data_IF_257313502438
#
_entry.id   IF_257313502438
#
_cell.length_a   1.000
_cell.length_b   1.000
_cell.length_c   1.000
_cell.angle_alpha   90.00
_cell.angle_beta   90.00
_cell.angle_gamma   90.00
#
_symmetry.space_group_name_H-M   'P 1'
#
loop_
_entity.id
_entity.type
_entity.pdbx_description
1 polymer ?
#
# COMPACT_ATOMS: atom_id res chain seq x y z
N UNK A 1 -3.35 23.33 -44.82
CA UNK A 1 -2.49 22.52 -43.90
C UNK A 1 -0.87 22.13 -44.68
N UNK A 2 -0.08 23.28 -43.47
CA UNK A 2 1.36 22.81 -44.43
C UNK A 2 1.84 21.29 -42.83
N UNK A 3 1.73 20.35 -44.00
CA UNK A 3 2.03 19.22 -43.46
C UNK A 3 3.79 19.13 -43.25
N UNK A 4 4.60 19.00 -42.67
CA UNK A 4 5.86 18.59 -42.25
C UNK A 4 5.91 17.06 -42.71
N UNK A 5 7.34 16.83 -43.12
CA UNK A 5 7.40 15.34 -43.46
C UNK A 5 9.13 15.39 -42.62
N UNK A 6 8.98 14.61 -41.88
CA UNK A 6 10.47 13.84 -41.30
C UNK A 6 10.46 12.81 -41.29
N UNK A 7 12.39 12.72 -41.45
CA UNK A 7 12.88 11.25 -41.82
C UNK A 7 13.91 11.02 -39.75
N UNK A 8 13.25 10.04 -39.60
CA UNK A 8 13.98 9.50 -38.23
C UNK A 8 14.95 9.03 -38.06
N UNK A 9 16.26 9.50 -37.92
CA UNK A 9 17.39 8.45 -37.84
C UNK A 9 17.18 7.17 -37.58
N UNK A 10 18.50 6.12 -37.80
CA UNK A 10 17.91 4.87 -37.61
C UNK A 10 18.19 4.50 -36.13
N UNK A 11 19.18 5.14 -35.44
CA UNK A 11 19.67 5.03 -33.93
C UNK A 11 18.29 5.87 -33.23
N UNK A 12 17.64 6.47 -33.42
CA UNK A 12 16.05 7.13 -32.76
C UNK A 12 14.40 6.32 -33.33
N UNK A 13 15.01 5.06 -34.74
CA UNK A 13 13.67 4.64 -34.74
C UNK A 13 13.04 3.67 -33.32
N UNK A 14 13.61 3.37 -32.60
CA UNK A 14 13.37 3.04 -31.93
C UNK A 14 11.85 3.68 -30.69
N UNK A 15 12.62 4.58 -30.46
CA UNK A 15 12.00 5.53 -29.94
C UNK A 15 10.80 6.88 -30.12
N UNK A 16 11.64 7.51 -31.12
CA UNK A 16 10.94 8.47 -31.90
C UNK A 16 10.30 7.45 -33.22
N UNK A 17 8.70 7.41 -33.12
CA UNK A 17 7.50 6.34 -33.78
C UNK A 17 6.15 7.52 -33.93
N UNK A 18 5.96 8.44 -33.22
CA UNK A 18 4.75 9.04 -33.37
C UNK A 18 4.97 10.62 -33.36
N UNK A 19 3.70 11.16 -34.01
CA UNK A 19 3.93 12.54 -34.01
C UNK A 19 4.07 13.27 -32.49
N UNK A 20 4.05 12.87 -31.47
CA UNK A 20 3.78 13.48 -30.32
C UNK A 20 5.35 13.33 -29.53
N UNK A 21 6.15 12.28 -30.33
CA UNK A 21 7.61 11.93 -29.85
C UNK A 21 8.50 13.30 -30.77
N UNK A 22 7.97 13.62 -32.08
CA UNK A 22 8.59 14.76 -32.26
C UNK A 22 8.32 15.88 -32.05
N UNK A 23 7.29 16.21 -31.23
CA UNK A 23 6.69 17.28 -30.82
C UNK A 23 7.51 17.68 -28.94
N UNK A 24 7.66 16.29 -28.49
CA UNK A 24 8.65 16.28 -27.32
C UNK A 24 10.32 16.73 -27.83
N UNK A 25 10.59 16.39 -28.75
CA UNK A 25 11.86 16.86 -29.49
C UNK A 25 11.96 18.18 -29.76
N UNK A 26 10.97 18.38 -29.72
CA UNK A 26 10.90 20.08 -30.28
C UNK A 26 10.91 21.08 -29.17
N UNK A 27 9.83 20.74 -27.96
CA UNK A 27 10.13 21.07 -26.82
C UNK A 27 11.34 20.90 -26.12
N UNK A 28 12.04 20.08 -26.32
CA UNK A 28 13.35 19.83 -25.65
C UNK A 28 14.00 20.62 -26.17
N UNK A 29 14.47 20.76 -27.30
CA UNK A 29 15.37 22.04 -28.03
C UNK A 29 14.80 23.08 -27.53
N UNK A 30 13.54 23.85 -27.97
CA UNK A 30 13.05 24.78 -27.43
C UNK A 30 13.53 25.67 -26.33
N UNK A 31 13.57 24.46 -25.24
CA UNK A 31 13.60 24.53 -23.80
C UNK A 31 12.42 24.58 -23.08
N UNK A 32 12.02 23.38 -22.14
CA UNK A 32 11.15 23.60 -21.50
C UNK A 32 10.57 25.03 -20.31
N UNK A 33 11.55 25.42 -19.88
CA UNK A 33 11.57 26.42 -19.35
C UNK A 33 10.98 27.44 -20.00
N UNK A 34 10.49 27.72 -21.28
CA UNK A 34 9.86 28.85 -21.71
C UNK A 34 8.51 28.48 -22.23
N UNK A 35 8.12 27.23 -21.70
CA UNK A 35 6.53 27.05 -21.33
C UNK A 35 6.14 27.34 -20.26
N UNK A 36 5.18 28.20 -20.48
CA UNK A 36 4.45 28.93 -19.32
C UNK A 36 3.56 27.71 -18.27
N UNK A 37 3.78 27.33 -17.26
CA UNK A 37 2.98 26.30 -16.82
C UNK A 37 1.55 27.10 -16.40
N UNK A 38 0.58 26.59 -16.85
CA UNK A 38 -0.99 26.78 -16.29
C UNK A 38 -1.35 25.86 -15.64
N UNK A 39 -2.09 26.34 -14.72
CA UNK A 39 -3.42 25.43 -13.75
C UNK A 39 -4.26 24.82 -14.63
N UNK A 40 -4.38 23.38 -14.74
CA UNK A 40 -5.69 23.53 -15.24
C UNK A 40 -7.29 23.67 -14.29
N UNK A 41 -8.03 23.82 -15.16
CA UNK A 41 -9.30 24.29 -14.38
C UNK A 41 -10.05 23.42 -13.95
N UNK A 42 -10.05 24.22 -12.36
CA UNK A 42 -10.79 23.08 -11.52
C UNK A 42 -12.31 23.11 -11.73
N UNK A 43 -13.22 22.50 -12.60
CA UNK A 43 -14.38 22.36 -12.50
C UNK A 43 -15.73 21.89 -11.42
N UNK A 44 -15.00 20.85 -11.18
CA UNK A 44 -15.79 19.83 -10.02
C UNK A 44 -14.93 20.17 -8.70
N UNK A 45 -15.94 20.02 -8.01
CA UNK A 45 -15.25 20.16 -6.10
C UNK A 45 -14.64 18.70 -6.00
N UNK A 46 -14.06 18.32 -5.85
CA UNK A 46 -13.01 16.79 -5.27
C UNK A 46 -14.14 16.28 -4.56
N UNK A 47 -14.80 15.01 -4.15
CA UNK A 47 -15.61 14.47 -3.28
C UNK A 47 -14.89 13.35 -2.85
N UNK A 48 -15.00 13.79 -1.38
CA UNK A 48 -13.78 12.17 -0.50
C UNK A 48 -15.05 11.04 -0.75
N UNK A 49 -14.15 9.86 -1.22
CA UNK A 49 -15.30 8.36 -0.48
C UNK A 49 -15.54 8.71 0.58
N UNK A 50 -16.58 7.73 0.83
CA UNK A 50 -17.32 6.73 2.18
C UNK A 50 -15.45 6.33 3.02
N UNK A 51 -14.83 5.31 2.21
CA UNK A 51 -13.91 4.24 1.97
C UNK A 51 -12.48 5.61 2.66
N UNK A 52 -12.43 6.35 1.54
CA UNK A 52 -11.49 7.55 1.82
C UNK A 52 -11.36 7.60 3.81
N UNK A 53 -12.83 8.86 4.24
CA UNK A 53 -13.16 8.83 5.15
C UNK A 53 -12.66 8.23 6.36
N UNK A 54 -12.99 6.67 6.41
CA UNK A 54 -12.74 5.46 7.42
C UNK A 54 -11.31 5.91 7.19
N UNK A 55 -10.64 5.45 6.35
CA UNK A 55 -9.37 4.89 6.09
C UNK A 55 -8.71 6.55 7.11
N UNK A 56 -8.64 7.50 7.15
CA UNK A 56 -8.21 8.53 7.77
C UNK A 56 -8.56 8.53 9.18
N UNK A 57 -10.05 8.08 9.43
CA UNK A 57 -10.77 8.20 10.75
C UNK A 57 -9.63 6.94 11.56
N UNK A 58 -9.70 6.06 10.97
CA UNK A 58 -8.91 4.64 11.39
C UNK A 58 -7.43 4.90 11.85
N UNK A 59 -6.60 5.47 10.85
CA UNK A 59 -5.17 6.10 10.58
C UNK A 59 -4.67 6.95 11.75
N UNK A 60 -5.64 8.05 12.34
CA UNK A 60 -6.03 8.86 13.33
C UNK A 60 -5.89 7.85 14.46
N UNK A 61 -7.03 7.15 14.51
CA UNK A 61 -6.83 6.88 15.86
C UNK A 61 -6.00 5.54 16.16
N UNK A 62 -5.38 5.07 15.13
CA UNK A 62 -4.31 4.20 15.36
C UNK A 62 -2.91 5.07 15.58
N UNK A 63 -2.71 5.93 15.33
CA UNK A 63 -1.63 6.85 15.37
C UNK A 63 -1.85 7.86 17.07
N UNK A 64 -3.21 7.77 17.70
CA UNK A 64 -3.59 8.39 18.34
C UNK A 64 -2.94 7.69 19.49
N UNK A 65 -3.17 6.46 19.55
CA UNK A 65 -3.23 4.86 20.16
C UNK A 65 -1.53 4.66 20.46
N UNK A 66 -0.87 5.15 20.04
CA UNK A 66 1.00 5.03 19.87
C UNK A 66 1.47 4.47 18.81
N UNK A 67 0.94 3.99 18.09
CA UNK A 67 0.87 2.86 16.86
C UNK A 67 1.41 3.63 16.15
N UNK A 68 3.04 3.41 15.30
CA UNK A 68 3.39 4.24 13.87
C UNK A 68 3.07 2.75 12.72
N UNK A 69 2.61 3.92 11.59
CA UNK A 69 2.07 3.58 10.39
C UNK A 69 3.67 2.60 9.79
N UNK A 70 3.32 1.51 9.51
CA UNK A 70 4.32 0.97 8.33
C UNK A 70 3.90 0.57 7.21
N UNK A 71 4.37 0.70 5.83
CA UNK A 71 4.48 -0.02 4.33
C UNK A 71 5.12 -0.95 4.21
N UNK A 72 4.48 -2.70 4.45
CA UNK A 72 4.98 -3.61 3.84
C UNK A 72 4.58 -3.60 2.13
N UNK A 73 5.84 -4.48 1.13
CA UNK A 73 5.69 -4.93 0.02
C UNK A 73 4.43 -6.16 0.30
N UNK A 74 3.27 -5.66 -0.99
CA UNK A 74 2.42 -7.03 -1.69
C UNK A 74 2.93 -8.02 -2.20
N UNK A 75 4.26 -8.56 -2.48
CA UNK A 75 4.33 -9.43 -3.21
C UNK A 75 5.75 -9.79 -1.98
N UNK A 76 5.56 -11.30 -1.49
CA UNK A 76 6.14 -12.29 -1.06
C UNK A 76 6.22 -13.32 -1.66
N UNK A 77 7.21 -14.40 -0.72
CA UNK A 77 7.68 -15.67 -1.03
C UNK A 77 7.09 -16.96 -0.28
N UNK A 78 7.59 -17.82 -0.71
CA UNK A 78 7.07 -18.97 -0.11
C UNK A 78 8.21 -18.81 1.32
N UNK A 79 9.39 -18.57 1.45
CA UNK A 79 10.48 -18.37 2.98
C UNK A 79 9.26 -17.57 3.77
N UNK A 80 8.79 -16.64 3.43
CA UNK A 80 8.27 -15.90 3.90
C UNK A 80 6.70 -16.55 4.89
N UNK A 81 5.99 -16.87 4.14
CA UNK A 81 5.08 -18.00 3.83
C UNK A 81 5.12 -18.87 5.49
N UNK A 82 6.31 -19.74 4.85
CA UNK A 82 6.59 -20.95 5.50
C UNK A 82 6.64 -20.61 7.42
N UNK A 83 7.66 -19.85 6.98
CA UNK A 83 7.59 -19.17 8.91
C UNK A 83 6.61 -18.47 9.62
N UNK A 84 5.36 -17.53 8.56
CA UNK A 84 4.85 -17.03 9.36
C UNK A 84 3.31 -17.31 9.07
N UNK A 85 2.85 -18.29 7.95
CA UNK A 85 1.41 -18.18 7.67
C UNK A 85 1.52 -19.88 8.15
N UNK A 86 0.25 -20.44 8.92
CA UNK A 86 -0.22 -21.90 8.65
C UNK A 86 -1.15 -22.16 7.66
N UNK A 87 -1.73 -21.33 7.14
CA UNK A 87 -2.82 -21.32 6.55
C UNK A 87 -2.36 -20.21 5.21
N UNK A 88 -2.31 -21.09 3.70
CA UNK A 88 -1.87 -20.86 2.65
C UNK A 88 -2.93 -21.54 1.53
N UNK A 89 -3.40 -20.53 0.86
CA UNK A 89 -4.91 -21.46 -0.16
C UNK A 89 -3.67 -21.35 -1.67
N UNK A 90 -3.16 -22.40 -2.14
CA UNK A 90 -2.46 -22.35 -3.55
C UNK A 90 -3.13 -22.07 -4.51
N UNK A 91 -4.36 -22.49 -4.49
CA UNK A 91 -5.26 -22.27 -5.55
C UNK A 91 -6.28 -21.05 -5.51
N UNK A 92 -5.90 -20.10 -4.30
CA UNK A 92 -6.42 -18.68 -4.63
C UNK A 92 -4.89 -17.73 -4.58
N UNK A 93 -3.99 -18.27 -4.86
CA UNK A 93 -2.67 -17.66 -5.16
C UNK A 93 -2.29 -16.74 -6.34
N UNK A 94 -2.11 -15.37 -5.94
CA UNK A 94 -1.91 -14.40 -7.52
C UNK A 94 -0.41 -14.65 -7.49
N UNK A 95 -0.19 -15.49 -8.23
CA UNK A 95 1.45 -15.57 -9.14
C UNK A 95 1.80 -14.80 -9.85
N UNK A 96 3.45 -14.47 -9.57
CA UNK A 96 3.80 -13.46 -10.48
C UNK A 96 5.03 -14.02 -11.57
N UNK A 97 4.32 -13.73 -12.88
CA UNK A 97 4.75 -14.70 -14.38
C UNK A 97 5.99 -14.95 -14.18
N UNK A 98 7.42 -13.64 -13.92
CA UNK A 98 8.33 -13.49 -13.79
C UNK A 98 9.03 -13.25 -12.62
N UNK A 99 9.02 -13.75 -11.91
CA UNK A 99 9.83 -13.04 -10.18
C UNK A 99 11.00 -12.98 -10.39
N UNK A 100 11.58 -11.76 -9.80
CA UNK A 100 12.70 -11.16 -10.00
C UNK A 100 13.81 -12.00 -8.76
N UNK A 101 13.21 -12.51 -7.84
CA UNK A 101 14.05 -13.53 -6.57
C UNK A 101 12.70 -14.03 -5.95
N UNK A 102 12.74 -15.33 -5.32
CA UNK A 102 12.29 -16.23 -4.49
C UNK A 102 11.12 -15.53 -3.79
N UNK A 103 11.70 -14.67 -2.74
CA UNK A 103 11.12 -13.63 -1.61
C UNK A 103 9.61 -13.20 -2.56
N UNK A 104 9.70 -12.48 -3.88
CA UNK A 104 8.12 -11.84 -4.27
C UNK A 104 8.13 -12.71 -5.29
N UNK A 105 7.29 -13.84 -5.28
CA UNK A 105 6.63 -14.75 -5.96
C UNK A 105 5.35 -14.44 -6.45
N UNK A 106 4.83 -13.92 -5.28
CA UNK A 106 2.59 -14.31 -5.45
C UNK A 106 2.55 -12.60 -4.35
N UNK A 107 1.39 -12.64 -5.01
CA UNK A 107 0.65 -11.44 -3.96
C UNK A 107 0.44 -11.96 -2.75
N UNK A 108 0.70 -11.21 -1.66
CA UNK A 108 -0.44 -11.55 -0.18
C UNK A 108 -1.61 -12.21 -0.12
N UNK A 109 -2.27 -13.21 0.63
CA UNK A 109 -3.29 -13.27 0.42
C UNK A 109 -3.50 -13.05 2.40
N UNK A 110 -2.64 -12.56 3.38
CA UNK A 110 -2.57 -12.12 4.54
C UNK A 110 -1.75 -11.03 4.98
N UNK A 111 -1.51 -9.84 5.48
CA UNK A 111 -1.04 -9.15 6.03
C UNK A 111 0.01 -9.67 7.35
N UNK A 112 -0.82 -10.57 7.83
CA UNK A 112 0.06 -10.93 9.04
C UNK A 112 1.76 -11.18 9.02
N UNK A 113 1.96 -12.11 8.21
CA UNK A 113 3.21 -12.43 7.52
C UNK A 113 4.35 -11.00 7.53
N UNK A 114 3.51 -9.92 7.04
CA UNK A 114 4.41 -8.98 6.55
C UNK A 114 4.89 -8.05 7.65
N UNK A 115 3.60 -8.14 8.35
CA UNK A 115 3.83 -7.43 9.85
C UNK A 115 4.73 -7.55 10.56
N UNK A 116 4.41 -9.15 11.11
CA UNK A 116 5.38 -10.06 11.65
C UNK A 116 6.90 -9.93 11.23
N UNK A 117 7.28 -10.07 9.90
CA UNK A 117 8.61 -9.96 9.67
C UNK A 117 9.02 -8.47 9.75
N UNK A 118 8.69 -7.59 9.90
CA UNK A 118 8.95 -6.42 10.09
C UNK A 118 8.92 -6.20 11.67
N UNK A 119 8.07 -6.24 12.38
CA UNK A 119 8.93 -6.80 14.04
C UNK A 119 9.82 -7.18 14.16
N UNK A 120 9.34 -8.46 13.71
CA UNK A 120 11.11 -9.20 14.02
C UNK A 120 12.03 -8.61 13.53
N UNK A 121 12.59 -7.84 12.18
CA UNK A 121 13.31 -7.65 11.67
C UNK A 121 13.89 -6.34 12.75
N UNK A 122 12.71 -5.38 12.95
CA UNK A 122 13.29 -3.91 14.32
C UNK A 122 13.59 -4.48 15.76
N UNK A 123 12.79 -5.81 16.13
CA UNK A 123 13.19 -6.33 17.20
C UNK A 123 15.00 -7.39 17.49
N UNK A 124 15.27 -7.91 15.83
CA UNK A 124 16.51 -8.61 16.30
C UNK A 124 17.82 -6.90 15.75
N UNK A 125 17.11 -5.68 15.63
CA UNK A 125 17.97 -4.60 15.58
C UNK A 125 17.74 -3.76 16.76
N UNK A 126 17.44 -4.27 17.83
CA UNK A 126 17.23 -3.30 19.01
C UNK A 126 16.30 -2.95 19.26
N UNK A 127 14.99 -2.74 18.63
CA UNK A 127 13.69 -2.04 19.03
C UNK A 127 13.34 -3.30 19.53
N UNK A 128 13.25 -3.12 21.15
CA UNK A 128 12.45 -4.43 21.95
C UNK A 128 10.99 -3.88 21.79
N UNK A 129 10.76 -2.54 21.94
CA UNK A 129 9.16 -1.75 21.74
C UNK A 129 9.08 -1.71 20.43
N UNK A 130 7.94 -2.02 20.02
CA UNK A 130 7.22 -1.77 18.53
C UNK A 130 6.30 -1.81 18.36
N UNK A 131 5.23 -0.64 17.77
CA UNK A 131 3.74 -0.53 18.42
C UNK A 131 3.50 0.04 16.82
N UNK A 132 3.30 -1.25 15.70
CA UNK A 132 2.60 -0.55 14.46
C UNK A 132 1.27 -1.37 14.09
N UNK A 133 1.16 -0.58 12.67
CA UNK A 133 -0.05 -0.91 11.98
C UNK A 133 0.58 -0.46 10.20
N UNK A 134 -0.66 -1.59 10.06
CA UNK A 134 -0.45 -1.13 8.05
C UNK A 134 -2.09 -1.34 7.20
N UNK A 135 -2.54 -0.34 6.71
CA UNK A 135 -3.43 -0.25 6.26
C UNK A 135 -2.98 -0.65 4.49
N UNK A 136 -3.91 -2.08 4.48
CA UNK A 136 -2.58 -2.46 3.00
C UNK A 136 -3.92 -3.10 2.80
N UNK A 137 -3.47 -3.93 1.09
CA UNK A 137 -4.85 -4.77 0.27
C UNK A 137 -4.04 -6.07 0.70
N UNK A 138 -4.96 -7.51 0.70
CA UNK A 138 -4.58 -8.89 0.32
C UNK A 138 -5.23 -9.16 -1.16
N UNK A 139 -4.75 -10.49 -1.40
CA UNK A 139 -5.25 -10.95 -2.66
C UNK A 139 -5.51 -11.90 -2.87
N UNK A 140 -6.55 -12.15 -3.59
CA UNK A 140 -7.14 -13.56 -3.59
C UNK A 140 -7.88 -14.12 -4.89
N UNK A 141 -7.35 -15.06 -5.65
CA UNK A 141 -8.03 -15.54 -7.21
C UNK A 141 -9.63 -16.10 -6.79
N UNK A 142 -10.50 -15.29 -7.44
CA UNK A 142 -12.18 -15.68 -7.10
C UNK A 142 -12.47 -16.56 -8.04
N UNK A 143 -12.21 -16.22 -8.93
CA UNK A 143 -12.64 -16.63 -10.24
C UNK A 143 -11.64 -16.67 -11.67
N UNK A 144 -11.90 -17.46 -12.89
CA UNK A 144 -10.71 -17.37 -13.66
C UNK A 144 -10.90 -16.20 -14.65
N UNK A 145 -9.75 -15.51 -14.66
CA UNK A 145 -9.79 -14.39 -15.77
C UNK A 145 -10.25 -13.98 -17.02
N UNK A 146 -11.46 -13.15 -17.39
CA UNK A 146 -11.47 -12.79 -18.42
C UNK A 146 -11.38 -11.21 -18.88
N UNK A 147 -12.03 -11.18 -19.88
CA UNK A 147 -12.05 -10.26 -20.65
C UNK A 147 -12.14 -8.79 -20.30
N UNK A 148 -12.94 -8.50 -19.29
CA UNK A 148 -13.41 -8.13 -18.08
C UNK A 148 -12.94 -7.68 -17.00
N UNK A 149 -12.62 -8.76 -16.84
CA UNK A 149 -12.18 -8.90 -15.15
C UNK A 149 -10.92 -9.20 -14.73
N UNK A 150 -9.88 -9.55 -14.24
CA UNK A 150 -8.74 -10.34 -13.88
C UNK A 150 -9.07 -11.66 -12.98
N UNK A 151 -10.24 -11.61 -12.60
CA UNK A 151 -10.41 -12.50 -11.34
C UNK A 151 -10.19 -12.44 -10.13
N UNK A 152 -9.61 -11.70 -9.75
CA UNK A 152 -8.23 -11.31 -8.41
C UNK A 152 -9.63 -10.41 -7.45
N UNK A 153 -9.60 -10.63 -6.74
CA UNK A 153 -10.35 -9.93 -5.13
C UNK A 153 -9.35 -9.06 -4.69
N UNK A 154 -9.61 -7.90 -4.21
CA UNK A 154 -8.67 -7.25 -3.71
C UNK A 154 -9.49 -6.65 -2.56
N UNK A 155 -8.89 -6.90 -1.62
CA UNK A 155 -9.84 -6.37 -0.27
C UNK A 155 -8.43 -5.59 0.64
N UNK A 156 -9.13 -4.46 1.27
CA UNK A 156 -8.10 -3.53 2.07
C UNK A 156 -8.39 -4.20 3.59
N UNK A 157 -7.48 -4.04 4.30
CA UNK A 157 -6.86 -4.98 5.43
C UNK A 157 -6.11 -3.65 6.35
N UNK A 158 -6.73 -3.61 7.36
CA UNK A 158 -5.81 -3.13 8.71
C UNK A 158 -5.05 -4.22 9.52
N UNK A 159 -4.35 -4.44 9.73
CA UNK A 159 -2.95 -5.23 10.12
C UNK A 159 -2.20 -4.64 11.47
N UNK A 160 -2.18 -5.04 12.54
CA UNK A 160 -0.95 -4.08 13.81
C UNK A 160 -0.50 -5.22 14.13
N UNK A 161 0.47 -4.82 14.94
CA UNK A 161 1.62 -5.54 16.03
C UNK A 161 1.93 -5.04 17.07
N UNK A 162 1.60 -5.67 18.31
CA UNK A 162 2.17 -4.72 19.49
C UNK A 162 3.36 -5.69 20.32
N UNK A 163 4.32 -5.48 20.80
CA UNK A 163 5.69 -6.16 21.70
C UNK A 163 6.10 -5.22 22.59
N UNK A 164 6.76 -5.35 23.20
CA UNK A 164 7.58 -4.51 24.09
C UNK A 164 6.59 -3.58 25.19
N UNK A 165 6.94 -2.65 25.63
CA UNK A 165 6.52 -1.95 27.02
C UNK A 165 5.72 -1.11 26.69
N UNK A 166 4.27 -1.10 27.45
CA UNK A 166 3.41 0.36 27.15
C UNK A 166 3.69 1.18 28.12
N UNK A 167 4.32 2.51 27.15
CA UNK A 167 4.18 4.12 27.93
C UNK A 167 2.77 4.45 29.08
N UNK A 168 3.29 3.77 30.49
CA UNK A 168 2.23 4.22 31.19
C UNK A 168 2.16 5.77 32.02
N UNK A 169 0.91 6.58 31.99
CA UNK A 169 0.72 7.18 32.84
C UNK A 169 1.63 7.71 33.59
N UNK A 170 1.87 6.87 34.70
CA UNK A 170 2.62 6.97 36.34
C UNK A 170 4.32 7.18 35.40
N UNK A 171 4.92 8.00 36.27
CA UNK A 171 5.96 8.02 36.35
C UNK A 171 7.05 6.79 36.48
N UNK A 172 7.47 6.33 35.84
CA UNK A 172 8.20 4.81 36.26
C UNK A 172 7.60 3.26 36.40
N UNK A 173 6.55 3.28 35.75
CA UNK A 173 5.97 2.21 35.85
C UNK A 173 5.65 1.44 34.34
N UNK A 174 6.92 1.08 34.21
CA UNK A 174 6.59 0.15 32.41
C UNK A 174 5.88 -0.91 32.91
N UNK A 175 4.99 -1.15 32.23
CA UNK A 175 3.57 -2.50 31.79
C UNK A 175 4.33 -2.85 30.21
N UNK A 176 4.13 -4.74 30.24
CA UNK A 176 4.08 -5.07 29.38
C UNK A 176 2.95 -4.87 28.19
N UNK A 177 3.16 -4.83 27.34
CA UNK A 177 1.66 -5.15 26.00
C UNK A 177 1.08 -6.36 26.18
N UNK A 178 0.00 -6.62 26.57
CA UNK A 178 -0.62 -7.76 26.51
C UNK A 178 -1.32 -7.73 25.84
N UNK A 179 -2.46 -8.99 25.53
CA UNK A 179 -3.71 -8.75 24.60
C UNK A 179 -4.86 -7.81 25.01
N UNK A 180 -4.97 -7.33 25.94
CA UNK A 180 -5.89 -6.63 26.51
C UNK A 180 -5.52 -4.91 26.06
N UNK A 181 -4.14 -4.90 26.53
CA UNK A 181 -3.98 -3.59 25.32
C UNK A 181 -4.12 -3.81 23.79
N UNK A 182 -4.19 -4.26 23.23
CA UNK A 182 -4.16 -4.80 22.13
C UNK A 182 -6.16 -4.62 21.54
N UNK A 183 -6.13 -5.44 22.53
CA UNK A 183 -7.83 -5.28 22.43
C UNK A 183 -8.83 -3.88 22.71
N UNK A 184 -8.18 -3.28 23.48
CA UNK A 184 -8.35 -1.56 23.63
C UNK A 184 -8.00 -1.12 22.81
N UNK A 185 -7.01 -1.27 22.35
CA UNK A 185 -7.10 -0.58 20.50
C UNK A 185 -8.14 -0.96 19.70
N UNK A 186 -8.44 -1.84 19.24
CA UNK A 186 -9.51 -2.29 18.32
C UNK A 186 -10.85 -1.32 19.17
N UNK A 187 -11.11 -1.88 19.79
CA UNK A 187 -12.53 -1.65 20.59
C UNK A 187 -12.79 -0.31 20.65
N UNK A 188 -11.77 0.54 20.82
CA UNK A 188 -11.51 2.17 20.48
C UNK A 188 -11.72 2.21 18.78
N UNK A 189 -10.60 1.63 18.14
CA UNK A 189 -11.42 1.73 16.43
C UNK A 189 -12.59 1.55 16.27
N UNK A 190 -13.20 0.31 16.57
CA UNK A 190 -14.53 -0.24 16.23
C UNK A 190 -15.58 0.83 16.60
N UNK A 191 -15.68 1.38 18.04
CA UNK A 191 -16.61 2.20 18.56
C UNK A 191 -16.31 3.64 17.79
N UNK A 192 -15.25 4.60 17.88
CA UNK A 192 -15.28 5.26 17.04
C UNK A 192 -15.37 5.41 15.48
N UNK A 193 -15.19 4.41 14.86
CA UNK A 193 -14.95 4.66 13.33
C UNK A 193 -15.67 3.82 12.78
N UNK A 194 -17.09 2.89 13.34
CA UNK A 194 -18.44 2.04 12.40
C UNK A 194 -19.57 2.92 13.45
N UNK A 195 -19.74 3.12 14.46
CA UNK A 195 -20.82 3.13 15.21
C UNK A 195 -21.43 4.67 15.40
N UNK A 196 -20.53 5.53 15.13
CA UNK A 196 -20.91 6.94 15.13
C UNK A 196 -21.70 7.68 13.70
N UNK A 197 -21.78 6.48 12.50
CA UNK A 197 -22.31 7.50 11.69
C UNK A 197 -22.52 6.31 10.06
N UNK A 198 -22.82 5.43 10.49
CA UNK A 198 -23.80 4.55 9.75
C UNK A 198 -25.22 5.05 9.87
N UNK A 199 -25.79 5.97 10.51
CA UNK A 199 -27.21 6.40 10.85
C UNK A 199 -27.36 7.91 10.63
N UNK A 200 -26.92 8.55 9.59
CA UNK A 200 -27.23 9.60 8.88
C UNK A 200 -27.11 9.69 7.39
#
# INVERSE_FOLDING_TARGET
>A
DSAAKFRVPSFRAGDVTREIDLIEEIARINGYDKITPTLPNKTQTPVISLEERVIKKVNELMLSSGLDEIITTSLIGKPLLDKYMQTFDEDKAVKVLNSASEESTMLRQDMAASVLNCMKYNYDNGQKTFWAYEIGKKYLVTKPADEKSSGIKESRVLAGVLTGEVENSKWQVKTQSDFFTLKGIIEKCLLNSVLKKGLN
#
